data_IF_107952406237
#
_entry.id   IF_107952406237
#
_cell.length_a   1.000
_cell.length_b   1.000
_cell.length_c   1.000
_cell.angle_alpha   90.00
_cell.angle_beta   90.00
_cell.angle_gamma   90.00
#
_symmetry.space_group_name_H-M   'P 1'
#
loop_
_entity.id
_entity.type
_entity.pdbx_description
1 polymer ?
#
# COMPACT_ATOMS: atom_id res chain seq x y z
N UNK A 1 19.06 10.17 9.46
CA UNK A 1 18.78 8.54 9.68
C UNK A 1 18.21 8.54 8.14
N UNK A 2 18.16 7.57 7.76
CA UNK A 2 17.82 7.16 6.46
C UNK A 2 17.69 6.13 5.97
N UNK A 3 16.81 5.58 5.27
CA UNK A 3 15.65 4.19 4.95
C UNK A 3 16.49 4.24 3.65
N UNK A 4 17.60 3.34 3.38
CA UNK A 4 18.10 2.99 2.52
C UNK A 4 17.60 1.97 0.92
N UNK A 5 16.22 1.39 2.00
CA UNK A 5 15.20 0.71 0.71
C UNK A 5 14.62 1.51 0.29
N UNK A 6 14.30 3.04 0.08
CA UNK A 6 13.66 3.92 -0.49
C UNK A 6 14.10 4.03 -2.04
N UNK A 7 15.83 4.40 -1.66
CA UNK A 7 16.31 4.62 -2.95
C UNK A 7 16.14 2.93 -3.97
N UNK A 8 16.59 2.23 -3.42
CA UNK A 8 16.30 0.75 -4.36
C UNK A 8 15.20 0.29 -4.86
N UNK A 9 14.17 0.79 -3.99
CA UNK A 9 12.75 0.48 -4.62
C UNK A 9 12.69 1.11 -5.84
N UNK A 10 12.55 2.79 -5.78
CA UNK A 10 12.71 3.86 -6.47
C UNK A 10 12.82 3.58 -8.01
N UNK A 11 14.23 3.29 -7.88
CA UNK A 11 15.09 2.46 -8.78
C UNK A 11 14.40 1.30 -9.27
N UNK A 12 14.03 -0.04 -8.78
CA UNK A 12 13.49 -0.87 -9.31
C UNK A 12 12.19 -0.34 -9.95
N UNK A 13 11.28 0.20 -9.24
CA UNK A 13 10.41 1.13 -9.96
C UNK A 13 9.91 1.46 -11.05
N UNK A 14 10.86 2.54 -11.49
CA UNK A 14 11.48 3.71 -12.18
C UNK A 14 11.52 2.40 -13.80
N UNK A 15 12.40 1.59 -13.47
CA UNK A 15 13.08 0.54 -14.16
C UNK A 15 12.03 -0.04 -14.68
N UNK A 16 10.89 -1.19 -13.84
CA UNK A 16 10.04 -2.08 -14.06
C UNK A 16 8.54 -0.86 -14.61
N UNK A 17 8.44 0.06 -14.60
CA UNK A 17 7.55 1.06 -15.22
C UNK A 17 7.68 1.93 -16.68
N UNK A 18 8.62 1.91 -16.93
CA UNK A 18 9.39 2.86 -17.82
C UNK A 18 9.32 1.08 -19.02
N UNK A 19 9.74 0.48 -18.57
CA UNK A 19 9.74 -1.31 -19.28
C UNK A 19 8.12 -1.56 -19.80
N UNK A 20 7.34 -1.21 -19.44
CA UNK A 20 5.65 -1.62 -19.09
C UNK A 20 5.32 -0.17 -19.84
N UNK A 21 5.34 1.05 -19.41
CA UNK A 21 4.96 1.86 -20.36
C UNK A 21 5.62 1.89 -21.97
N UNK A 22 6.67 1.67 -21.97
CA UNK A 22 7.29 1.40 -23.59
C UNK A 22 6.53 0.35 -24.07
N UNK A 23 5.92 -0.79 -23.30
CA UNK A 23 5.02 -1.78 -24.42
C UNK A 23 3.39 -1.75 -24.12
N UNK A 24 3.15 -1.06 -23.67
CA UNK A 24 1.61 -0.57 -23.55
C UNK A 24 1.60 0.29 -23.58
N UNK A 25 0.21 1.56 -23.69
CA UNK A 25 -0.80 2.51 -23.47
C UNK A 25 -1.02 2.92 -22.47
N UNK A 26 -0.42 2.53 -21.47
CA UNK A 26 -0.65 2.33 -19.54
C UNK A 26 0.30 3.30 -18.86
N UNK A 27 -0.17 4.50 -18.09
CA UNK A 27 0.32 5.27 -17.48
C UNK A 27 0.08 4.71 -15.89
N UNK A 28 1.24 4.59 -15.73
CA UNK A 28 1.85 4.17 -13.91
C UNK A 28 2.20 5.25 -13.14
N UNK A 29 1.85 5.70 -11.99
CA UNK A 29 2.06 6.25 -10.84
C UNK A 29 3.27 5.46 -10.31
N UNK A 30 4.33 5.99 -10.17
CA UNK A 30 5.67 5.42 -9.76
C UNK A 30 5.43 5.56 -8.11
N UNK A 31 4.94 6.86 -7.70
CA UNK A 31 4.85 7.59 -6.43
C UNK A 31 3.67 6.33 -5.59
N UNK A 32 2.87 6.05 -6.61
CA UNK A 32 1.63 4.59 -5.56
C UNK A 32 2.64 3.44 -5.79
N UNK A 33 3.23 2.66 -6.66
CA UNK A 33 3.75 1.83 -6.87
C UNK A 33 4.83 1.58 -5.61
N UNK A 34 5.72 2.83 -5.67
CA UNK A 34 6.95 2.42 -4.41
C UNK A 34 6.27 2.63 -3.48
N UNK A 35 5.18 3.41 -2.82
CA UNK A 35 4.54 3.36 -1.60
C UNK A 35 4.09 2.21 -0.95
N UNK A 36 3.24 1.30 -1.96
CA UNK A 36 2.76 0.36 -1.75
C UNK A 36 4.39 -0.56 -1.63
N UNK A 37 5.13 -1.12 -2.66
CA UNK A 37 5.93 -1.96 -1.92
C UNK A 37 6.73 -2.00 -0.88
N UNK A 38 7.50 -0.20 -1.00
CA UNK A 38 7.63 -0.05 0.72
C UNK A 38 6.93 -0.58 1.98
N UNK A 39 5.70 -0.54 2.13
CA UNK A 39 4.79 -0.79 3.05
C UNK A 39 5.10 -2.28 3.13
N UNK A 40 5.39 -2.74 2.29
CA UNK A 40 5.58 -4.43 2.46
C UNK A 40 7.29 -4.78 2.55
N UNK A 41 8.10 -4.15 2.52
CA UNK A 41 9.48 -4.26 2.86
C UNK A 41 9.62 -4.23 4.08
N UNK A 42 10.62 -4.66 4.36
CA UNK A 42 11.63 -4.63 6.00
C UNK A 42 12.36 -3.14 5.52
N UNK A 43 12.32 -2.02 6.87
CA UNK A 43 12.87 -1.04 6.59
C UNK A 43 14.61 -1.20 6.62
N UNK A 44 15.49 -0.49 5.95
CA UNK A 44 17.03 -0.24 6.42
C UNK A 44 17.56 1.11 6.30
N UNK A 45 17.03 1.15 7.85
CA UNK A 45 17.88 2.29 8.71
C UNK A 45 19.42 2.54 8.80
N UNK A 46 19.41 3.74 8.69
CA UNK A 46 21.29 4.28 8.94
C UNK A 46 20.78 5.07 9.47
N UNK A 47 22.22 5.37 10.30
CA UNK A 47 22.74 6.59 11.02
C UNK A 47 23.79 7.17 10.67
N UNK A 48 24.61 6.16 9.86
CA UNK A 48 26.23 7.30 9.46
C UNK A 48 25.79 6.37 7.61
N UNK A 49 26.58 7.30 6.59
CA UNK A 49 26.62 7.52 5.42
C UNK A 49 27.58 5.76 5.25
N UNK A 50 28.01 5.70 6.21
CA UNK A 50 29.24 4.20 5.86
C UNK A 50 28.26 2.88 6.23
N UNK A 51 27.34 3.43 7.22
CA UNK A 51 26.37 2.30 7.71
C UNK A 51 25.00 2.04 6.53
N UNK A 52 25.05 3.58 5.87
CA UNK A 52 24.03 3.52 4.55
C UNK A 52 24.60 2.49 3.33
N UNK A 53 26.17 2.91 3.14
CA UNK A 53 26.59 2.11 1.99
C UNK A 53 26.48 0.65 2.04
N UNK A 54 26.91 -0.24 3.58
CA UNK A 54 26.79 -1.04 3.64
C UNK A 54 25.51 -2.08 3.90
N UNK A 55 24.11 -1.67 4.27
CA UNK A 55 23.22 -1.64 4.11
C UNK A 55 22.52 -1.84 2.61
N UNK A 56 23.21 -1.41 1.47
CA UNK A 56 22.96 -0.75 0.45
C UNK A 56 23.72 -2.30 -0.33
N UNK A 57 24.84 -2.19 -0.10
CA UNK A 57 25.32 -3.87 -0.35
C UNK A 57 24.62 -4.90 -0.16
N UNK A 58 24.22 -4.91 1.08
CA UNK A 58 24.06 -6.10 1.80
C UNK A 58 22.32 -6.24 1.12
N UNK A 59 21.53 -5.12 0.64
CA UNK A 59 20.10 -4.70 0.20
C UNK A 59 19.97 -5.51 -1.09
N UNK A 60 21.21 -5.30 -2.35
CA UNK A 60 21.42 -5.55 -3.52
C UNK A 60 21.64 -7.42 -3.28
N UNK A 61 22.53 -7.74 -1.99
CA UNK A 61 22.93 -9.19 -2.68
C UNK A 61 21.48 -9.66 -1.82
N UNK A 62 20.86 -9.82 -1.03
CA UNK A 62 20.06 -10.51 -0.34
C UNK A 62 18.74 -10.11 -0.70
N UNK A 63 18.52 -9.10 -1.11
CA UNK A 63 16.81 -8.18 -1.01
C UNK A 63 16.70 -8.21 -2.13
N UNK A 64 17.48 -7.97 -3.07
CA UNK A 64 17.07 -7.51 -4.97
C UNK A 64 15.87 -8.36 -5.27
N UNK A 65 15.86 -9.87 -5.06
CA UNK A 65 14.54 -10.43 -5.88
C UNK A 65 13.46 -10.20 -4.98
N UNK A 66 12.91 -9.58 -3.27
CA UNK A 66 12.02 -9.60 -2.97
C UNK A 66 11.64 -8.06 -3.62
N UNK A 67 12.42 -7.28 -3.44
CA UNK A 67 12.33 -5.75 -3.77
C UNK A 67 11.51 -6.25 -5.21
N UNK A 68 12.29 -6.74 -5.93
CA UNK A 68 11.98 -6.65 -7.61
C UNK A 68 9.96 -7.33 -7.29
N UNK A 69 9.85 -8.48 -6.75
CA UNK A 69 8.74 -9.36 -6.30
C UNK A 69 7.57 -7.95 -5.83
N UNK A 70 7.85 -7.30 -4.90
CA UNK A 70 6.97 -6.65 -4.41
C UNK A 70 6.80 -4.85 -5.40
N UNK A 71 7.62 -4.44 -5.72
CA UNK A 71 7.72 -3.80 -7.28
C UNK A 71 6.33 -4.35 -8.22
N UNK A 72 6.94 -5.62 -8.36
CA UNK A 72 6.10 -6.20 -9.99
C UNK A 72 4.14 -6.27 -9.17
N UNK A 73 4.56 -6.83 -7.98
CA UNK A 73 2.99 -7.46 -7.10
C UNK A 73 2.39 -5.55 -7.12
N UNK A 74 2.93 -4.25 -6.82
CA UNK A 74 2.46 -3.17 -7.05
C UNK A 74 1.85 -2.74 -8.12
N UNK A 75 2.49 -3.10 -9.36
CA UNK A 75 2.37 -2.64 -10.92
C UNK A 75 1.41 -3.79 -11.06
N UNK A 76 0.98 -4.79 -10.84
CA UNK A 76 -0.31 -5.54 -11.33
C UNK A 76 -1.10 -4.95 -10.90
N UNK A 77 -1.26 -5.08 -9.31
CA UNK A 77 -2.20 -4.34 -8.70
C UNK A 77 -2.68 -2.67 -9.33
N UNK A 78 -2.41 -1.95 -9.79
CA UNK A 78 -2.47 -0.48 -10.32
C UNK A 78 -2.80 -0.71 -11.60
N UNK A 79 -2.32 -2.05 -12.24
CA UNK A 79 -3.36 -2.19 -13.87
C UNK A 79 -4.58 -3.08 -13.55
N UNK A 80 -4.81 -3.85 -12.52
CA UNK A 80 -5.52 -4.61 -12.28
C UNK A 80 -6.92 -3.28 -11.67
N UNK A 81 -6.25 -2.58 -11.45
CA UNK A 81 -7.74 -1.20 -10.52
C UNK A 81 -8.64 -0.76 -11.44
N UNK A 82 -9.77 -0.99 -11.58
CA UNK A 82 -10.68 -0.18 -12.26
C UNK A 82 -10.08 1.43 -12.34
N UNK A 83 -10.27 1.90 -13.36
CA UNK A 83 -9.76 3.91 -13.30
C UNK A 83 -11.14 4.74 -12.62
N UNK A 84 -11.08 4.45 -11.29
CA UNK A 84 -11.75 5.70 -10.50
C UNK A 84 -11.06 7.06 -10.14
N UNK A 85 -10.70 7.50 -12.19
CA UNK A 85 -9.97 8.57 -12.02
C UNK A 85 -9.71 9.57 -11.11
N UNK A 86 -8.64 9.91 -10.76
CA UNK A 86 -8.22 10.60 -9.48
C UNK A 86 -9.77 11.39 -8.63
N UNK A 87 -10.38 11.02 -8.59
CA UNK A 87 -12.15 11.28 -7.81
C UNK A 87 -11.55 10.35 -6.67
N UNK A 88 -10.74 10.58 -5.94
CA UNK A 88 -10.85 10.30 -4.42
C UNK A 88 -11.68 11.17 -3.53
N UNK A 89 -12.74 11.09 -4.25
CA UNK A 89 -13.74 12.08 -3.66
C UNK A 89 -14.03 11.50 -2.09
N UNK A 90 -13.68 12.82 -1.41
CA UNK A 90 -14.30 12.12 0.44
C UNK A 90 -15.04 12.04 0.51
N UNK A 91 -15.68 10.81 1.40
CA UNK A 91 -16.67 10.42 1.77
C UNK A 91 -17.58 11.97 1.68
N UNK A 92 -18.55 12.18 0.82
CA UNK A 92 -19.38 13.22 0.96
C UNK A 92 -20.11 13.48 2.23
N UNK A 93 -20.40 14.21 2.68
CA UNK A 93 -20.87 14.70 4.13
C UNK A 93 -22.45 14.05 4.20
N UNK A 94 -23.37 13.83 3.04
CA UNK A 94 -24.44 13.15 2.87
C UNK A 94 -24.29 11.65 3.31
N UNK A 95 -23.20 10.93 2.24
CA UNK A 95 -22.85 9.76 2.37
C UNK A 95 -22.22 8.98 3.83
N UNK A 96 -21.47 10.25 4.45
CA UNK A 96 -20.81 9.27 5.87
C UNK A 96 -21.94 9.76 7.18
N UNK A 97 -23.05 10.96 6.43
CA UNK A 97 -24.26 10.37 7.83
C UNK A 97 -24.96 9.46 7.65
N UNK A 98 -25.24 8.56 6.32
CA UNK A 98 -25.90 7.42 5.84
C UNK A 98 -25.28 6.48 6.35
N UNK A 99 -23.39 6.37 6.23
CA UNK A 99 -23.29 5.38 6.55
C UNK A 99 -23.10 5.33 8.12
N UNK A 100 -22.93 6.32 8.75
CA UNK A 100 -23.19 6.64 10.34
C UNK A 100 -23.94 5.86 10.40
N UNK A 101 -25.14 6.37 10.23
CA UNK A 101 -26.80 5.85 10.97
C UNK A 101 -26.88 4.47 10.48
N UNK A 102 -26.68 3.77 9.25
CA UNK A 102 -26.22 1.90 8.89
C UNK A 102 -25.27 1.33 9.97
N UNK A 103 -23.93 2.09 10.74
CA UNK A 103 -23.24 1.20 11.55
C UNK A 103 -24.05 1.49 12.68
N UNK A 104 -24.89 2.52 13.48
CA UNK A 104 -25.57 2.83 14.50
C UNK A 104 -26.64 1.42 14.22
N UNK A 105 -27.11 1.15 13.56
CA UNK A 105 -28.14 0.28 13.64
C UNK A 105 -27.63 -1.15 13.32
N UNK A 106 -26.51 -1.39 12.75
CA UNK A 106 -26.18 -2.91 12.59
C UNK A 106 -25.14 -3.07 14.35
N UNK A 107 -24.81 -1.96 14.51
CA UNK A 107 -24.18 -1.99 16.67
C UNK A 107 -25.49 -2.34 17.46
N UNK A 108 -26.75 -1.82 16.96
CA UNK A 108 -27.68 -2.08 17.99
C UNK A 108 -28.54 -3.16 17.72
N UNK A 109 -28.38 -3.45 16.67
CA UNK A 109 -29.33 -4.99 16.43
C UNK A 109 -28.42 -5.67 16.63
N UNK A 110 -26.92 -5.50 16.74
CA UNK A 110 -26.02 -6.65 17.44
C UNK A 110 -26.46 -6.78 18.92
N UNK A 111 -26.43 -5.37 19.59
CA UNK A 111 -26.86 -5.13 21.16
C UNK A 111 -27.87 -6.24 21.45
N UNK A 112 -29.29 -6.11 20.51
CA UNK A 112 -30.29 -6.73 20.86
C UNK A 112 -30.22 -7.70 20.70
N UNK A 113 -29.61 -8.88 20.00
CA UNK A 113 -29.46 -10.32 19.62
C UNK A 113 -28.67 -10.70 20.90
N UNK A 114 -27.85 -10.12 21.08
CA UNK A 114 -26.73 -10.41 22.18
C UNK A 114 -27.42 -10.74 23.42
N UNK A 115 -28.28 -9.14 23.91
CA UNK A 115 -28.76 -8.79 25.28
C UNK A 115 -29.95 -10.00 25.30
N UNK A 116 -30.94 -10.59 24.49
CA UNK A 116 -31.72 -11.52 24.72
C UNK A 116 -31.30 -12.67 25.22
N UNK A 117 -29.99 -12.98 25.27
CA UNK A 117 -29.31 -14.70 25.64
C UNK A 117 -29.41 -14.36 27.35
N UNK A 118 -29.41 -13.78 28.05
CA UNK A 118 -29.19 -13.86 29.85
C UNK A 118 -30.84 -13.79 30.14
N UNK A 119 -31.81 -14.43 30.46
CA UNK A 119 -32.99 -14.34 31.12
C UNK A 119 -33.22 -15.42 31.26
N UNK A 120 -33.15 -16.76 31.96
CA UNK A 120 -33.66 -18.08 31.98
C UNK A 120 -32.66 -18.42 33.21
N UNK A 121 -32.62 -18.28 34.32
CA UNK A 121 -32.12 -18.51 35.68
C UNK A 121 -33.07 -19.07 36.94
#
# INVERSE_FOLDING_TARGET
FINVMEELVLTEAITQVADIEAKSDSILDVGDIAAYALNRLPPLYATSEEGAKYQRQRAEQQLHELIRQQVTAAISRNLDRPDFGSQRQGISKNTQQDILEQISRLLQDYQQTMGKGNSRG
#
